data_IF_428018394331
#
_entry.id   IF_428018394331
#
_cell.length_a   1.000
_cell.length_b   1.000
_cell.length_c   1.000
_cell.angle_alpha   90.00
_cell.angle_beta   90.00
_cell.angle_gamma   90.00
#
_symmetry.space_group_name_H-M   'P 1'
#
loop_
_entity.id
_entity.type
_entity.pdbx_description
1 polymer ?
#
# COMPACT_ATOMS: atom_id res chain seq x y z
N UNK A 1 23.66 -44.72 36.50
CA UNK A 1 22.07 -44.88 35.43
C UNK A 1 21.79 -43.24 36.06
N UNK A 2 22.46 -42.50 36.49
CA UNK A 2 21.45 -41.38 37.23
C UNK A 2 21.77 -40.05 36.01
N UNK A 3 22.81 -40.08 35.34
CA UNK A 3 23.47 -39.26 34.73
C UNK A 3 22.88 -38.88 33.02
N UNK A 4 22.69 -39.78 32.77
CA UNK A 4 21.92 -40.24 31.13
C UNK A 4 20.45 -39.91 31.14
N UNK A 5 19.78 -40.35 32.01
CA UNK A 5 18.92 -39.78 32.21
C UNK A 5 18.65 -37.95 31.88
N UNK A 6 19.52 -37.35 32.84
CA UNK A 6 19.03 -35.92 32.77
C UNK A 6 19.63 -35.35 31.38
N UNK A 7 20.74 -36.01 31.08
CA UNK A 7 21.14 -35.15 29.20
C UNK A 7 20.03 -35.56 28.56
N UNK A 8 19.09 -36.40 28.28
CA UNK A 8 18.02 -36.99 27.44
C UNK A 8 16.76 -35.78 27.58
N UNK A 9 16.30 -35.56 28.85
CA UNK A 9 15.67 -34.51 29.01
C UNK A 9 15.87 -32.78 28.30
N UNK A 10 17.03 -32.74 28.89
CA UNK A 10 17.63 -31.65 28.17
C UNK A 10 17.53 -31.14 26.76
N UNK A 11 18.29 -32.55 26.25
CA UNK A 11 17.95 -32.78 24.34
C UNK A 11 16.39 -32.14 24.12
N UNK A 12 15.30 -32.73 24.85
CA UNK A 12 14.07 -32.65 24.44
C UNK A 12 13.58 -31.08 25.01
N UNK A 13 13.87 -30.15 25.61
CA UNK A 13 13.58 -29.04 25.71
C UNK A 13 14.05 -28.17 24.36
N UNK A 14 15.29 -28.48 23.69
CA UNK A 14 15.56 -27.69 22.59
C UNK A 14 15.28 -27.74 21.64
N UNK A 15 13.92 -28.72 21.46
CA UNK A 15 13.50 -29.33 19.85
C UNK A 15 11.96 -27.77 19.76
N UNK A 16 11.68 -27.39 20.85
CA UNK A 16 10.29 -26.74 20.96
C UNK A 16 10.57 -25.00 21.12
N UNK A 17 11.35 -24.28 20.38
CA UNK A 17 11.61 -23.04 19.52
C UNK A 17 11.86 -22.74 18.61
N UNK A 18 10.03 -23.52 17.94
CA UNK A 18 9.78 -23.68 16.29
C UNK A 18 8.90 -21.96 16.61
N UNK A 19 9.38 -21.05 15.54
CA UNK A 19 8.93 -19.79 15.37
C UNK A 19 7.35 -19.41 16.02
N UNK A 20 6.83 -18.98 17.09
CA UNK A 20 6.06 -17.98 17.46
C UNK A 20 6.13 -16.77 16.14
N UNK A 21 6.17 -17.05 14.81
CA UNK A 21 6.22 -16.01 13.98
C UNK A 21 5.00 -15.39 14.69
N UNK A 22 5.59 -13.73 15.14
CA UNK A 22 4.74 -12.97 15.53
C UNK A 22 3.65 -12.40 14.60
N UNK A 23 2.73 -13.12 15.02
CA UNK A 23 1.34 -12.87 13.94
C UNK A 23 1.17 -11.08 13.75
N UNK A 24 1.95 -10.45 12.81
CA UNK A 24 1.72 -8.96 12.55
C UNK A 24 0.02 -8.56 13.00
N UNK A 25 -0.06 -8.29 14.10
CA UNK A 25 -1.67 -8.26 14.11
C UNK A 25 -2.62 -7.00 13.02
N UNK A 26 -2.46 -7.33 12.30
CA UNK A 26 -3.57 -6.35 10.99
C UNK A 26 -4.06 -5.45 11.69
N UNK A 27 -4.38 -4.00 10.92
CA UNK A 27 -5.12 -3.15 11.66
C UNK A 27 -5.45 -2.12 10.46
N UNK A 28 -6.83 -1.45 10.59
CA UNK A 28 -7.07 -0.60 9.35
C UNK A 28 -5.67 0.07 8.55
N UNK A 29 -4.97 0.47 9.44
CA UNK A 29 -3.42 0.87 8.59
C UNK A 29 -2.88 -0.20 7.76
N UNK A 30 -3.35 -0.90 7.65
CA UNK A 30 -2.50 -2.30 6.53
C UNK A 30 -3.63 -2.18 5.57
N UNK A 31 -4.65 -1.68 5.36
CA UNK A 31 -6.27 -1.60 4.51
C UNK A 31 -5.72 -0.58 3.28
N UNK A 32 -5.74 -0.92 2.09
CA UNK A 32 -5.73 -0.13 0.84
C UNK A 32 -6.75 0.01 0.31
N UNK A 33 -7.38 1.50 0.13
CA UNK A 33 -8.84 1.55 -0.78
C UNK A 33 -8.79 1.78 -2.66
N UNK A 34 -8.56 0.69 -3.03
CA UNK A 34 -8.16 0.66 -4.66
C UNK A 34 -9.27 1.40 -5.17
N UNK A 35 -8.85 1.93 -6.14
CA UNK A 35 -10.08 2.89 -6.78
C UNK A 35 -11.10 4.03 -6.13
N UNK A 36 -10.20 4.61 -5.07
CA UNK A 36 -11.08 5.30 -4.21
C UNK A 36 -11.45 6.15 -4.70
N UNK A 37 -11.22 7.00 -5.60
CA UNK A 37 -12.53 7.34 -6.21
C UNK A 37 -13.99 7.52 -7.30
N UNK A 38 -14.08 5.95 -6.74
CA UNK A 38 -15.27 5.08 -7.71
C UNK A 38 -16.15 5.48 -6.74
N UNK A 39 -16.28 5.73 -5.18
CA UNK A 39 -17.00 5.97 -4.40
C UNK A 39 -17.58 7.30 -3.97
N UNK A 40 -19.11 7.39 -3.95
CA UNK A 40 -19.14 8.83 -3.71
C UNK A 40 -18.66 9.72 -2.76
N UNK A 41 -18.12 9.06 -1.71
CA UNK A 41 -17.13 9.71 -0.45
C UNK A 41 -15.65 9.67 -0.59
N UNK A 42 -14.96 9.77 -1.89
CA UNK A 42 -13.65 9.96 -2.01
C UNK A 42 -13.05 10.28 -1.16
N UNK A 43 -11.73 9.69 -0.78
CA UNK A 43 -11.15 9.76 -0.21
C UNK A 43 -11.74 9.65 1.68
N UNK A 44 -12.99 10.36 1.84
CA UNK A 44 -13.14 10.65 3.12
C UNK A 44 -13.87 9.17 3.70
N UNK A 45 -14.51 7.97 3.00
CA UNK A 45 -14.87 6.81 3.39
C UNK A 45 -13.85 5.94 3.88
N UNK A 46 -12.29 6.16 3.16
CA UNK A 46 -11.30 5.75 3.59
C UNK A 46 -10.69 5.71 4.93
N UNK A 47 -10.63 7.21 4.71
CA UNK A 47 -10.24 8.59 5.97
C UNK A 47 -10.84 7.68 7.03
N UNK A 48 -12.81 8.04 7.27
CA UNK A 48 -13.25 7.39 8.52
C UNK A 48 -13.22 6.06 8.70
N UNK A 49 -12.67 5.24 8.12
CA UNK A 49 -12.17 3.92 8.49
C UNK A 49 -10.41 3.59 9.07
N UNK A 50 -9.99 4.87 8.95
CA UNK A 50 -8.40 5.30 9.03
C UNK A 50 -7.70 4.16 8.75
N UNK A 51 -7.86 4.13 6.81
CA UNK A 51 -6.73 3.15 6.19
C UNK A 51 -5.59 3.63 6.08
N UNK A 52 -4.24 3.19 6.04
CA UNK A 52 -3.28 3.38 5.75
C UNK A 52 -3.06 3.55 4.50
N UNK A 53 -3.37 3.52 3.55
CA UNK A 53 -3.63 3.33 2.17
C UNK A 53 -4.56 3.84 1.00
N UNK A 54 -4.53 4.85 0.31
CA UNK A 54 -6.01 5.19 -0.80
C UNK A 54 -4.88 5.36 -2.11
N UNK A 55 -5.87 4.95 -2.89
CA UNK A 55 -5.20 4.89 -4.23
C UNK A 55 -6.25 5.84 -5.23
N UNK A 56 -5.83 6.92 -5.95
CA UNK A 56 -6.31 7.95 -6.98
C UNK A 56 -5.21 8.08 -7.81
N UNK A 57 -6.26 7.55 -9.78
CA UNK A 57 -5.67 7.46 -10.78
C UNK A 57 -6.15 8.72 -11.75
N UNK A 58 -4.89 9.25 -12.37
CA UNK A 58 -4.43 10.90 -12.47
C UNK A 58 -4.98 10.80 -14.40
N UNK A 59 -5.61 11.64 -14.86
CA UNK A 59 -5.01 12.45 -15.85
C UNK A 59 -4.75 13.59 -15.96
N UNK A 60 -3.94 13.38 -17.24
CA UNK A 60 -3.62 14.83 -17.19
C UNK A 60 -4.17 15.52 -18.06
N UNK A 61 -4.99 16.73 -18.64
CA UNK A 61 -5.93 17.12 -19.67
C UNK A 61 -5.87 18.41 -19.46
N UNK A 62 -5.37 19.34 -20.22
CA UNK A 62 -5.15 20.93 -20.21
C UNK A 62 -4.69 20.98 -19.11
N UNK A 63 -3.99 20.78 -18.77
CA UNK A 63 -2.63 21.03 -17.51
C UNK A 63 -3.37 21.25 -15.86
N UNK A 64 -4.39 19.85 -15.95
CA UNK A 64 -5.66 20.16 -14.80
C UNK A 64 -5.54 18.59 -14.77
N UNK A 65 -5.22 18.52 -13.53
CA UNK A 65 -5.10 16.60 -13.01
C UNK A 65 -6.13 15.96 -12.53
N UNK A 66 -7.02 15.28 -13.40
CA UNK A 66 -8.21 15.04 -13.46
C UNK A 66 -8.03 13.72 -12.83
N UNK A 67 -9.37 13.39 -11.53
CA UNK A 67 -9.29 11.33 -11.12
C UNK A 67 -10.12 10.88 -12.00
N UNK A 68 -10.08 9.87 -12.63
CA UNK A 68 -10.72 9.17 -13.20
C UNK A 68 -10.15 7.39 -13.57
N UNK A 69 -11.20 6.96 -13.72
CA UNK A 69 -10.96 4.98 -14.08
C UNK A 69 -10.64 5.43 -15.83
N UNK A 70 -11.39 6.33 -15.95
CA UNK A 70 -10.99 5.82 -18.05
C UNK A 70 -11.17 7.20 -18.29
N UNK A 71 -10.39 7.90 -19.43
CA UNK A 71 -10.50 9.12 -20.00
C UNK A 71 -11.89 9.51 -20.21
N UNK A 72 -12.65 9.11 -20.54
CA UNK A 72 -14.81 9.37 -20.45
C UNK A 72 -15.21 9.69 -19.92
N UNK A 73 -14.50 9.16 -18.31
CA UNK A 73 -15.05 9.29 -17.12
C UNK A 73 -14.82 10.67 -16.41
N UNK A 74 -13.85 11.55 -16.99
CA UNK A 74 -13.22 12.53 -16.61
C UNK A 74 -14.27 13.69 -16.05
N UNK A 75 -14.63 14.49 -15.05
CA UNK A 75 -15.87 15.20 -14.76
C UNK A 75 -14.78 16.37 -14.57
N UNK A 76 -15.26 17.76 -14.91
CA UNK A 76 -14.70 19.09 -14.42
C UNK A 76 -14.61 19.15 -13.03
N UNK A 77 -15.45 18.89 -12.09
CA UNK A 77 -15.36 18.69 -10.91
C UNK A 77 -14.36 18.11 -9.65
N UNK A 78 -14.12 17.08 -10.72
CA UNK A 78 -13.15 15.75 -10.04
C UNK A 78 -11.76 15.79 -10.27
N UNK A 79 -11.25 16.90 -10.10
CA UNK A 79 -9.94 17.15 -10.07
C UNK A 79 -8.64 16.33 -8.92
N UNK A 80 -7.65 16.32 -8.82
CA UNK A 80 -7.13 15.76 -7.74
C UNK A 80 -6.92 17.12 -6.31
N UNK A 81 -7.01 17.82 -6.66
CA UNK A 81 -7.22 19.14 -5.52
C UNK A 81 -8.57 18.91 -4.83
N UNK A 82 -9.72 18.52 -5.96
CA UNK A 82 -10.40 18.65 -4.43
C UNK A 82 -11.18 17.30 -4.52
N UNK A 83 -10.66 16.32 -4.83
CA UNK A 83 -10.95 15.00 -3.69
C UNK A 83 -10.18 14.69 -3.37
N UNK A 84 -8.78 14.72 -3.25
CA UNK A 84 -7.98 14.84 -2.39
C UNK A 84 -6.97 15.74 -1.84
N UNK A 85 -6.58 16.73 -2.39
CA UNK A 85 -5.34 17.53 -1.53
C UNK A 85 -6.32 18.75 -1.11
N UNK A 86 -7.40 18.93 -1.27
CA UNK A 86 -8.15 19.61 -0.36
C UNK A 86 -8.61 18.98 1.47
N UNK A 87 -9.43 18.07 0.98
CA UNK A 87 -9.85 17.12 2.23
C UNK A 87 -8.34 16.24 3.50
N UNK A 88 -7.27 16.22 2.39
CA UNK A 88 -5.93 16.20 2.81
C UNK A 88 -5.95 17.08 4.15
N UNK A 89 -5.54 18.19 3.12
CA UNK A 89 -5.14 19.36 4.13
C UNK A 89 -6.08 19.82 5.28
N UNK A 90 -7.34 19.78 5.09
CA UNK A 90 -8.53 19.79 5.88
C UNK A 90 -7.96 19.37 7.14
N UNK A 91 -8.08 17.58 6.92
CA UNK A 91 -7.63 16.93 8.05
C UNK A 91 -6.29 17.07 8.69
N UNK A 92 -5.29 17.10 8.11
CA UNK A 92 -4.27 17.54 9.00
C UNK A 92 -4.23 18.98 9.80
N UNK A 93 -4.90 19.83 9.19
CA UNK A 93 -5.25 20.75 10.19
C UNK A 93 -6.10 20.63 11.52
N UNK A 94 -7.30 19.84 11.14
CA UNK A 94 -8.33 19.26 11.95
C UNK A 94 -7.75 18.69 13.21
N UNK A 95 -6.70 17.88 12.98
CA UNK A 95 -5.77 16.84 13.39
C UNK A 95 -4.36 17.36 14.19
N UNK A 96 -4.11 18.88 14.25
CA UNK A 96 -3.18 19.30 14.66
C UNK A 96 -1.36 18.88 13.76
N UNK A 97 -1.66 18.84 12.54
CA UNK A 97 -0.42 18.36 12.11
C UNK A 97 -0.30 16.57 11.62
N UNK A 98 -1.22 15.91 11.89
CA UNK A 98 -1.24 14.64 11.34
C UNK A 98 -2.42 14.25 10.66
N UNK A 99 -2.24 13.48 9.80
CA UNK A 99 -3.63 12.91 9.10
C UNK A 99 -4.68 12.28 9.43
N UNK A 100 -4.70 11.63 11.01
CA UNK A 100 -5.47 11.31 11.76
C UNK A 100 -5.10 11.34 13.29
N UNK A 101 -6.13 11.45 14.30
CA UNK A 101 -6.11 12.02 15.56
C UNK A 101 -5.01 10.99 15.86
N UNK A 102 -4.55 9.70 15.57
CA UNK A 102 -4.06 8.55 15.93
C UNK A 102 -2.52 9.55 14.87
N UNK A 103 -1.74 9.64 15.42
CA UNK A 103 -0.50 10.19 15.18
C UNK A 103 0.89 9.26 14.54
N UNK A 104 0.64 8.35 15.12
CA UNK A 104 1.02 6.64 14.38
C UNK A 104 0.75 5.95 13.42
N UNK A 105 -0.15 6.65 12.95
CA UNK A 105 -0.71 5.54 11.79
C UNK A 105 -0.78 7.08 10.36
N UNK A 106 0.51 6.52 9.53
CA UNK A 106 0.52 8.02 8.17
C UNK A 106 -0.56 7.43 6.99
N UNK A 107 -0.45 7.65 6.37
CA UNK A 107 -1.34 7.62 4.93
C UNK A 107 -0.04 7.64 4.01
N UNK A 108 -0.31 6.59 2.76
CA UNK A 108 0.16 6.46 1.67
C UNK A 108 -0.80 6.81 0.89
N UNK A 109 -0.68 7.75 -0.11
CA UNK A 109 -1.80 8.15 -0.72
C UNK A 109 -0.94 8.21 -2.56
N UNK A 110 -0.68 6.68 -3.28
CA UNK A 110 -1.13 5.81 -4.05
C UNK A 110 -1.58 6.55 -5.32
N UNK A 111 -0.70 7.18 -6.10
CA UNK A 111 -1.10 8.12 -7.31
C UNK A 111 -0.51 7.19 -8.84
N UNK A 112 -2.05 6.35 -9.46
CA UNK A 112 -1.03 5.96 -10.37
C UNK A 112 -1.73 6.86 -11.60
N UNK A 113 -0.49 7.03 -12.58
CA UNK A 113 -0.59 7.91 -13.74
C UNK A 113 -0.97 7.54 -15.39
N UNK A 114 -2.04 7.66 -15.80
CA UNK A 114 -2.81 6.85 -16.77
C UNK A 114 -2.12 7.79 -18.34
N UNK A 115 -1.97 9.07 -18.08
CA UNK A 115 -1.19 9.89 -19.04
C UNK A 115 0.32 9.85 -19.30
N UNK A 116 0.67 10.32 -19.49
CA UNK A 116 2.05 10.25 -20.14
C UNK A 116 3.20 10.93 -18.99
N UNK A 117 4.24 9.52 -18.43
CA UNK A 117 4.84 9.66 -16.94
C UNK A 117 5.28 11.08 -16.73
N UNK A 118 6.08 11.89 -17.64
CA UNK A 118 7.04 13.61 -17.68
C UNK A 118 5.70 14.09 -17.02
N UNK A 119 5.33 14.63 -18.00
CA UNK A 119 4.31 15.65 -18.14
C UNK A 119 2.80 15.74 -16.77
N UNK A 120 2.70 14.39 -16.28
CA UNK A 120 1.82 14.28 -15.40
C UNK A 120 2.27 14.12 -14.13
N UNK A 121 3.30 13.80 -14.10
CA UNK A 121 4.62 14.10 -13.15
C UNK A 121 4.68 15.24 -12.66
N UNK A 122 5.43 16.07 -13.24
CA UNK A 122 6.00 17.46 -13.61
C UNK A 122 4.21 18.41 -12.99
N UNK A 123 2.93 18.06 -13.61
CA UNK A 123 1.97 18.98 -13.15
C UNK A 123 1.54 18.59 -11.74
N UNK A 124 1.66 16.95 -11.23
CA UNK A 124 1.50 16.19 -10.12
C UNK A 124 2.46 16.91 -8.96
N UNK A 125 3.76 17.41 -9.22
CA UNK A 125 5.37 18.07 -8.45
C UNK A 125 4.70 19.76 -8.17
N UNK A 126 4.19 20.53 -9.23
CA UNK A 126 3.80 21.72 -9.34
C UNK A 126 2.84 22.06 -8.37
N UNK A 127 1.41 21.01 -8.50
CA UNK A 127 0.04 21.03 -7.40
C UNK A 127 0.88 20.57 -5.84
N UNK A 128 1.78 19.79 -5.81
CA UNK A 128 1.88 19.24 -4.47
C UNK A 128 2.76 20.29 -3.77
N UNK A 129 3.99 21.04 -4.63
CA UNK A 129 5.12 21.38 -3.63
C UNK A 129 4.86 22.55 -2.83
N UNK A 130 3.39 23.47 -2.96
CA UNK A 130 3.02 24.23 -1.78
C UNK A 130 2.49 23.95 -0.91
N UNK A 131 2.63 22.41 -0.86
CA UNK A 131 2.41 21.55 0.91
C UNK A 131 3.11 20.75 1.24
N UNK A 132 4.73 20.64 0.32
CA UNK A 132 5.70 19.76 0.49
C UNK A 132 5.50 19.39 2.04
N UNK A 133 5.76 20.33 3.20
CA UNK A 133 5.81 19.90 4.35
C UNK A 133 4.93 18.92 4.94
N UNK A 134 3.34 18.44 4.59
CA UNK A 134 2.80 17.70 5.19
C UNK A 134 3.37 16.61 4.61
N UNK A 135 3.72 16.20 2.84
CA UNK A 135 4.44 15.26 1.78
C UNK A 135 5.59 14.61 2.45
N UNK A 136 6.86 15.38 2.82
CA UNK A 136 8.00 15.94 3.28
C UNK A 136 8.11 14.02 3.24
N UNK A 137 9.58 13.24 3.56
CA UNK A 137 9.88 12.13 3.52
C UNK A 137 9.22 11.62 5.50
N UNK A 138 9.27 12.25 6.39
CA UNK A 138 8.96 12.40 7.65
C UNK A 138 7.44 12.81 7.84
N UNK A 139 6.88 13.36 6.86
CA UNK A 139 5.21 13.52 7.13
C UNK A 139 4.67 12.42 7.11
N UNK A 140 3.37 12.98 7.65
CA UNK A 140 2.02 11.88 7.55
C UNK A 140 1.78 11.28 6.75
N UNK A 141 1.91 11.81 5.37
CA UNK A 141 1.42 11.58 4.31
C UNK A 141 2.63 11.13 3.56
N UNK A 142 2.61 9.88 2.39
CA UNK A 142 3.65 9.32 2.12
C UNK A 142 2.77 9.44 0.54
N UNK A 143 3.49 10.25 -0.57
CA UNK A 143 3.17 9.67 -1.87
C UNK A 143 3.75 9.21 -2.40
N UNK A 144 2.70 8.44 -3.19
CA UNK A 144 3.75 6.95 -4.01
C UNK A 144 3.30 7.01 -5.34
N UNK A 145 3.84 7.08 -6.60
CA UNK A 145 3.67 6.95 -7.35
C UNK A 145 3.64 5.75 -8.59
N UNK A 146 2.44 5.49 -8.99
CA UNK A 146 2.09 4.33 -10.01
C UNK A 146 1.69 4.26 -11.10
N UNK A 147 1.37 3.34 -11.60
CA UNK A 147 0.88 3.32 -13.33
C UNK A 147 2.40 3.57 -14.47
N UNK A 148 2.57 4.54 -15.06
CA UNK A 148 3.18 5.49 -15.76
C UNK A 148 3.95 6.28 -15.23
N UNK A 149 5.63 5.81 -14.55
CA UNK A 149 6.46 6.03 -14.07
C UNK A 149 7.12 5.89 -14.76
N UNK A 150 8.40 7.41 -14.27
CA UNK A 150 9.39 7.20 -15.21
C UNK A 150 10.33 6.15 -14.88
N UNK A 151 11.84 5.98 -15.89
CA UNK A 151 12.49 5.12 -15.17
C UNK A 151 12.91 5.10 -13.85
N UNK A 152 13.64 4.01 -13.19
CA UNK A 152 13.75 3.90 -11.97
C UNK A 152 15.32 5.25 -12.10
N UNK A 153 16.16 4.89 -13.11
CA UNK A 153 17.00 6.10 -13.40
C UNK A 153 17.06 7.12 -13.49
N UNK A 154 15.60 7.62 -13.49
CA UNK A 154 15.21 9.09 -13.62
C UNK A 154 14.26 9.45 -11.73
N UNK A 155 14.16 8.40 -10.86
CA UNK A 155 13.80 8.66 -9.98
C UNK A 155 14.55 10.08 -8.95
N UNK A 156 15.88 10.15 -8.62
CA UNK A 156 16.52 10.77 -8.43
C UNK A 156 16.01 12.42 -8.79
N UNK A 157 15.29 12.59 -9.86
CA UNK A 157 15.43 14.17 -10.40
C UNK A 157 14.33 14.68 -10.38
N UNK A 158 13.49 14.01 -9.70
CA UNK A 158 11.84 14.37 -8.49
C UNK A 158 12.06 15.15 -7.17
N UNK A 159 11.36 15.72 -6.59
CA UNK A 159 11.53 15.93 -5.18
C UNK A 159 11.52 15.26 -4.18
N UNK A 160 11.96 15.18 -2.97
CA UNK A 160 12.15 13.85 -1.99
C UNK A 160 11.13 13.31 -1.70
N UNK A 161 10.10 14.43 -1.76
CA UNK A 161 8.46 13.75 -1.44
C UNK A 161 7.97 12.98 -1.99
N UNK A 162 8.33 12.72 -3.21
CA UNK A 162 7.97 11.80 -4.03
C UNK A 162 8.41 10.54 -4.38
N UNK A 163 8.18 9.29 -3.93
CA UNK A 163 8.41 7.62 -3.89
C UNK A 163 7.56 7.26 -5.12
N UNK A 164 8.27 6.00 -5.66
CA UNK A 164 7.44 5.46 -6.81
C UNK A 164 7.09 4.10 -6.36
N UNK A 165 6.36 3.60 -6.58
CA UNK A 165 5.77 2.09 -6.84
C UNK A 165 6.51 0.90 -7.72
N UNK A 166 7.87 0.17 -6.55
CA UNK A 166 8.29 -0.80 -7.34
C UNK A 166 7.60 -2.02 -8.10
N UNK A 167 8.83 -2.74 -8.73
CA UNK A 167 8.28 -4.36 -9.41
C UNK A 167 9.06 -5.05 -8.31
N UNK A 168 8.67 -6.36 -8.53
CA UNK A 168 9.59 -7.43 -7.39
C UNK A 168 10.81 -8.13 -8.68
N UNK A 169 10.41 -7.57 -9.91
CA UNK A 169 11.27 -7.91 -10.59
C UNK A 169 12.10 -7.20 -11.54
N UNK A 170 12.35 -6.08 -10.91
CA UNK A 170 13.58 -4.78 -11.12
C UNK A 170 14.30 -4.97 -9.46
N UNK A 171 15.63 -5.04 -10.07
CA UNK A 171 16.67 -4.87 -9.40
C UNK A 171 17.12 -3.18 -9.43
N UNK A 172 16.74 -2.88 -8.27
CA UNK A 172 17.05 -1.24 -7.69
C UNK A 172 18.75 -1.13 -7.06
N UNK A 173 19.57 0.24 -7.78
CA UNK A 173 20.63 0.71 -7.22
C UNK A 173 20.24 0.72 -5.21
N UNK A 174 20.69 1.14 -4.42
CA UNK A 174 20.83 1.52 -3.43
C UNK A 174 19.95 3.05 -3.13
N UNK A 175 20.53 4.10 -4.38
CA UNK A 175 19.76 5.20 -4.61
C UNK A 175 18.80 5.21 -4.74
N UNK A 176 18.09 4.28 -5.77
CA UNK A 176 16.57 4.38 -6.46
C UNK A 176 16.03 3.48 -5.41
N UNK A 177 16.52 2.78 -4.25
CA UNK A 177 15.86 1.70 -3.42
C UNK A 177 15.18 2.82 -2.34
N UNK A 178 15.75 3.60 -2.31
CA UNK A 178 15.46 4.94 -1.26
C UNK A 178 14.33 5.87 -1.78
N UNK A 179 14.32 5.73 -2.87
CA UNK A 179 13.15 6.15 -3.52
C UNK A 179 11.44 5.56 -3.64
N UNK A 180 11.77 4.31 -3.73
CA UNK A 180 10.70 2.91 -3.65
C UNK A 180 10.24 3.21 -2.66
N UNK A 181 8.71 3.24 -2.71
CA UNK A 181 7.73 3.68 -1.36
C UNK A 181 6.94 2.30 -0.87
N UNK A 182 6.74 1.77 -1.90
CA UNK A 182 6.39 0.29 -1.81
C UNK A 182 6.75 -0.50 -3.05
N UNK A 183 6.32 -1.78 -3.00
CA UNK A 183 6.56 -3.05 -3.77
C UNK A 183 5.48 -3.37 -4.06
N UNK A 184 4.91 -3.56 -5.89
CA UNK A 184 3.29 -4.06 -5.58
C UNK A 184 3.35 -4.94 -7.18
N UNK A 185 2.76 -5.86 -7.12
CA UNK A 185 2.71 -6.69 -8.68
C UNK A 185 0.89 -7.45 -8.23
N UNK A 186 0.71 -7.23 -9.83
CA UNK A 186 -0.37 -7.99 -10.12
C UNK A 186 -0.76 -9.35 -9.55
N UNK A 187 -1.86 -9.95 -8.87
CA UNK A 187 -1.75 -10.96 -7.92
C UNK A 187 -2.11 -12.35 -9.20
N UNK A 188 -2.72 -11.75 -10.39
CA UNK A 188 -2.94 -12.77 -11.63
C UNK A 188 -1.63 -13.20 -12.17
N UNK A 189 -0.60 -12.89 -11.65
CA UNK A 189 0.76 -13.39 -12.30
C UNK A 189 1.30 -14.36 -11.45
N UNK A 190 0.71 -14.61 -9.96
CA UNK A 190 1.52 -15.58 -9.47
C UNK A 190 -0.08 -16.80 -8.97
N UNK A 191 -1.10 -16.29 -9.28
CA UNK A 191 -2.32 -17.20 -9.29
C UNK A 191 -3.33 -17.58 -9.97
N UNK A 192 -4.48 -17.85 -10.24
CA UNK A 192 -5.51 -17.71 -11.42
C UNK A 192 -7.11 -18.02 -9.59
N UNK A 193 -6.18 -18.53 -8.69
CA UNK A 193 -7.19 -18.69 -7.42
C UNK A 193 -8.31 -17.06 -7.26
N UNK A 194 -9.65 -17.88 -6.95
CA UNK A 194 -10.75 -16.50 -7.47
C UNK A 194 -11.30 -16.34 -6.09
N UNK A 195 -10.42 -16.78 -5.03
CA UNK A 195 -10.85 -16.45 -3.51
C UNK A 195 -11.73 -17.32 -2.99
N UNK A 196 -12.25 -18.57 -3.45
CA UNK A 196 -12.86 -19.54 -2.66
C UNK A 196 -11.83 -20.66 -2.51
N UNK A 197 -12.37 -21.09 -1.18
CA UNK A 197 -11.40 -22.70 -1.11
C UNK A 197 -9.87 -22.24 -0.06
N UNK A 198 -9.34 -23.26 -0.48
CA UNK A 198 -7.61 -22.99 -0.10
C UNK A 198 -6.91 -22.81 -1.43
N UNK A 199 -5.94 -21.07 -0.56
CA UNK A 199 -5.01 -21.13 -2.18
C UNK A 199 -4.10 -22.18 -2.37
N UNK A 200 -3.64 -22.17 -3.64
CA UNK A 200 -3.40 -23.57 -3.74
C UNK A 200 -1.53 -23.74 -3.68
N UNK A 201 -1.32 -24.36 -3.04
CA UNK A 201 0.49 -24.97 -2.27
C UNK A 201 1.50 -24.55 -3.20
N UNK A 202 1.45 -24.20 -4.41
CA UNK A 202 2.23 -24.10 -5.52
C UNK A 202 2.51 -22.53 -5.57
N UNK A 203 1.23 -21.81 -5.80
CA UNK A 203 1.22 -20.52 -5.81
C UNK A 203 1.73 -19.64 -4.89
N UNK A 204 1.14 -20.21 -3.22
CA UNK A 204 0.88 -19.75 -2.06
C UNK A 204 2.67 -19.31 -1.66
N UNK A 205 3.52 -20.96 -2.37
CA UNK A 205 5.14 -20.55 -1.66
C UNK A 205 5.51 -19.89 -3.18
N UNK A 206 5.02 -19.66 -4.07
CA UNK A 206 5.81 -18.24 -5.05
C UNK A 206 5.39 -17.04 -4.06
N UNK A 207 4.23 -16.60 -4.16
CA UNK A 207 4.13 -15.16 -3.12
C UNK A 207 4.84 -14.82 -2.13
N UNK A 208 4.74 -16.17 -0.98
CA UNK A 208 5.25 -15.97 -0.07
C UNK A 208 7.23 -15.71 -0.33
N UNK A 209 7.88 -16.67 -1.20
CA UNK A 209 8.63 -15.93 -1.59
C UNK A 209 9.11 -14.70 -2.36
N UNK A 210 7.90 -14.13 -2.96
CA UNK A 210 8.02 -12.46 -3.64
C UNK A 210 8.17 -11.54 -2.16
N UNK A 211 7.12 -11.73 -1.22
CA UNK A 211 6.63 -11.04 0.16
C UNK A 211 8.22 -10.71 0.65
N UNK A 212 9.05 -12.09 0.98
CA UNK A 212 9.88 -12.24 1.42
C UNK A 212 11.27 -11.35 1.10
N UNK A 213 11.20 -11.63 -0.18
CA UNK A 213 12.14 -11.05 -1.27
C UNK A 213 12.14 -9.11 -0.95
N UNK A 214 10.54 -8.77 -1.17
CA UNK A 214 10.26 -7.77 -0.93
C UNK A 214 10.48 -7.29 0.31
N UNK A 215 10.41 -7.66 1.54
CA UNK A 215 10.79 -7.79 2.79
C UNK A 215 12.37 -7.23 3.11
N UNK A 216 13.00 -8.38 2.39
CA UNK A 216 14.42 -8.43 2.97
C UNK A 216 15.12 -6.98 2.01
N UNK A 217 14.54 -6.14 0.83
CA UNK A 217 14.96 -4.72 0.58
C UNK A 217 13.96 -3.72 1.75
N UNK A 218 13.81 -4.27 2.39
CA UNK A 218 13.01 -3.32 3.62
C UNK A 218 11.62 -2.59 2.88
N UNK A 219 11.35 -3.52 2.02
CA UNK A 219 9.73 -2.62 1.50
C UNK A 219 8.78 -3.56 2.13
N UNK A 220 7.74 -2.68 1.75
CA UNK A 220 6.47 -3.55 1.55
C UNK A 220 5.68 -3.59 0.90
N UNK A 221 5.23 -5.22 0.78
CA UNK A 221 4.64 -5.80 -0.32
C UNK A 221 2.84 -5.12 -0.61
N UNK A 222 2.59 -5.17 -1.68
CA UNK A 222 1.17 -5.04 -2.40
C UNK A 222 0.82 -5.65 -3.14
N UNK A 223 -0.35 -6.70 -3.40
CA UNK A 223 -0.80 -7.63 -4.30
C UNK A 223 -2.34 -6.45 -4.80
N UNK A 224 -2.11 -6.68 -6.08
CA UNK A 224 -3.48 -6.07 -6.28
C UNK A 224 -4.20 -6.68 -7.59
N UNK A 225 -5.75 -6.79 -7.67
CA UNK A 225 -6.11 -7.29 -8.60
C UNK A 225 -6.56 -8.74 -7.64
N UNK A 226 -6.49 -8.64 -6.69
CA UNK A 226 -6.83 -10.05 -5.75
C UNK A 226 -8.28 -9.62 -5.61
N UNK A 227 -8.65 -11.67 -5.47
CA UNK A 227 -10.06 -11.41 -4.54
C UNK A 227 -10.38 -10.85 -3.26
N UNK A 228 -11.49 -10.36 -3.73
CA UNK A 228 -11.58 -9.19 -2.38
C UNK A 228 -13.32 -9.56 -1.81
N UNK A 229 -12.85 -10.68 -0.88
CA UNK A 229 -13.49 -11.40 0.24
C UNK A 229 -12.88 -11.59 1.50
N UNK A 230 -13.25 -11.66 2.36
CA UNK A 230 -13.20 -12.33 3.95
C UNK A 230 -11.83 -13.04 3.88
N UNK A 231 -12.58 -14.54 3.02
CA UNK A 231 -11.24 -15.50 3.18
C UNK A 231 -10.09 -15.35 2.52
N UNK A 232 -10.09 -14.48 0.95
CA UNK A 232 -8.51 -13.97 0.78
C UNK A 232 -7.76 -12.50 1.53
N UNK A 233 -8.54 -12.23 2.67
CA UNK A 233 -7.62 -10.85 3.10
C UNK A 233 -7.29 -11.95 4.34
N UNK A 234 -7.71 -13.16 5.06
CA UNK A 234 -7.24 -14.10 6.11
C UNK A 234 -6.10 -14.52 5.66
N UNK A 235 -6.00 -15.15 4.05
CA UNK A 235 -4.63 -15.64 3.43
C UNK A 235 -3.60 -15.02 2.63
N UNK A 236 -4.32 -13.84 2.43
CA UNK A 236 -2.89 -12.14 2.17
C UNK A 236 -2.62 -11.97 4.17
N UNK A 237 -3.40 -11.65 4.55
CA UNK A 237 -2.16 -11.71 6.26
C UNK A 237 -2.10 -12.59 6.36
N UNK A 238 -2.05 -13.99 6.58
CA UNK A 238 -1.01 -14.66 6.76
C UNK A 238 0.06 -15.15 5.96
N UNK A 239 0.32 -14.52 4.77
CA UNK A 239 1.14 -14.41 3.76
C UNK A 239 1.76 -12.95 4.27
N UNK A 240 1.56 -12.46 5.43
CA UNK A 240 2.27 -10.87 5.46
C UNK A 240 2.32 -9.77 4.54
N UNK A 241 1.33 -9.59 3.42
CA UNK A 241 1.14 -8.91 2.46
C UNK A 241 0.70 -7.57 3.70
N UNK A 242 1.45 -6.57 3.62
CA UNK A 242 1.53 -5.13 3.69
C UNK A 242 0.26 -4.49 3.29
N UNK A 243 -0.44 -4.06 2.53
CA UNK A 243 -1.38 -3.60 1.99
C UNK A 243 -2.43 -4.44 1.52
N UNK A 244 -3.63 -4.56 2.01
CA UNK A 244 -4.80 -5.10 1.75
C UNK A 244 -5.49 -4.41 0.81
N UNK A 245 -5.56 -4.96 -0.40
CA UNK A 245 -6.52 -4.19 -1.41
C UNK A 245 -7.98 -4.57 -1.24
N UNK A 246 -8.69 -3.63 -1.30
CA UNK A 246 -10.17 -3.97 -1.55
C UNK A 246 -10.63 -2.67 -2.42
N UNK A 247 -12.08 -2.55 -2.75
CA UNK A 247 -13.14 -1.98 -3.01
C UNK A 247 -14.31 -1.89 -1.74
N UNK A 248 -13.95 -2.83 -1.13
CA UNK A 248 -14.83 -3.05 -0.15
C UNK A 248 -14.54 -2.14 1.28
N UNK A 249 -14.58 -0.84 0.88
CA UNK A 249 -14.01 -0.10 1.83
C UNK A 249 -14.45 -0.02 3.56
N UNK A 250 -15.88 -0.03 4.13
CA UNK A 250 -16.42 -0.38 5.36
C UNK A 250 -16.66 -1.88 5.65
N UNK A 251 -17.00 -3.00 4.76
CA UNK A 251 -16.78 -4.10 5.54
C UNK A 251 -15.40 -4.08 5.56
N UNK A 252 -14.11 -4.35 4.66
CA UNK A 252 -13.15 -4.81 5.15
C UNK A 252 -12.31 -3.90 6.65
N UNK A 253 -12.89 -2.77 6.49
CA UNK A 253 -12.55 -1.89 8.17
C UNK A 253 -13.06 -2.48 9.00
N UNK A 254 -14.42 -3.09 9.08
CA UNK A 254 -15.67 -3.87 10.26
C UNK A 254 -14.53 -5.38 10.58
N UNK A 255 -14.33 -5.58 9.68
CA UNK A 255 -13.11 -6.98 9.12
C UNK A 255 -11.88 -6.79 10.01
N UNK A 256 -11.37 -6.00 9.91
CA UNK A 256 -10.22 -5.83 10.46
C UNK A 256 -10.41 -4.57 12.27
N UNK A 257 -11.43 -4.29 12.38
CA UNK A 257 -11.62 -4.19 13.64
C UNK A 257 -11.61 -5.32 14.85
N UNK A 258 -12.93 -6.41 14.49
CA UNK A 258 -13.35 -7.55 14.75
C UNK A 258 -12.86 -8.99 14.43
N UNK A 259 -11.33 -9.26 13.41
CA UNK A 259 -10.86 -10.16 13.60
C UNK A 259 -10.03 -10.37 14.90
N UNK A 260 -9.86 -11.71 14.96
CA UNK A 260 -9.05 -12.00 15.96
C UNK A 260 -7.89 -11.44 15.97
N UNK A 261 -6.92 -11.24 17.03
CA UNK A 261 -5.60 -10.89 16.91
C UNK A 261 -4.92 -11.76 17.58
#
# INVERSE_FOLDING_TARGET
MKKIATLLILILLSVRMLDAQDIKAYTTAQAHSHNDYERKGAFLEAYDQQFGSVEADLFLVNDTLFVAHNLKDIHPKRTLNTLYIQPILASVEKNGGSIYAQKEVPLQFLIDLKTGARETLDALVRELEPHKHIFAPNGNVMIVVSGNTPDPADFGKYPDFIFFDGRPEITYTPDQLKRVGLISQGFGKYSKWNGEGPLPEKDKKTIQKVIKQTHDLGKKMRLWATPDNINSWKIFMTLGVDYLNTDKVKEMGDYLRTAPR
#
